data_IF_231143411443
#
_entry.id   IF_231143411443
#
_cell.length_a   1.000
_cell.length_b   1.000
_cell.length_c   1.000
_cell.angle_alpha   90.00
_cell.angle_beta   90.00
_cell.angle_gamma   90.00
#
_symmetry.space_group_name_H-M   'P 1'
#
loop_
_entity.id
_entity.type
_entity.pdbx_description
1 polymer ?
#
# COMPACT_ATOMS: atom_id res chain seq x y z
N UNK A 1 -1.50 -7.12 2.32
CA UNK A 1 -1.02 -6.16 2.03
C UNK A 1 -0.90 -5.98 0.65
N UNK A 2 -0.58 -4.88 0.29
CA UNK A 2 -0.73 -4.35 -1.44
C UNK A 2 0.73 -4.52 -1.68
N UNK A 3 1.03 -4.46 -2.92
CA UNK A 3 2.46 -4.71 -3.50
C UNK A 3 2.97 -3.48 -3.66
N UNK A 4 2.19 -2.11 -3.96
CA UNK A 4 2.66 -0.80 -3.86
C UNK A 4 3.09 -0.87 -2.84
N UNK A 5 2.38 -0.78 -1.17
CA UNK A 5 3.28 -1.15 -0.04
C UNK A 5 4.75 -1.69 0.29
N UNK A 6 4.67 -2.39 -0.38
CA UNK A 6 5.93 -3.34 -0.13
C UNK A 6 7.01 -3.12 -1.04
N UNK A 7 6.99 -2.59 -2.38
CA UNK A 7 7.54 -1.73 -3.03
C UNK A 7 7.63 -0.09 -2.44
N UNK A 8 7.21 0.35 -1.82
CA UNK A 8 7.63 2.00 -1.10
C UNK A 8 8.41 1.55 0.23
N UNK A 9 8.07 0.26 1.09
CA UNK A 9 8.68 0.03 1.55
C UNK A 9 10.38 -0.60 0.97
N UNK A 10 10.53 -1.02 0.16
CA UNK A 10 11.25 -1.50 -0.55
C UNK A 10 12.67 -0.82 -0.67
N UNK A 11 12.24 0.44 -1.18
CA UNK A 11 12.55 2.00 -1.89
C UNK A 11 12.81 2.31 -0.54
N UNK A 12 12.40 2.57 0.60
CA UNK A 12 12.52 3.60 1.73
C UNK A 12 13.83 2.67 2.20
N UNK A 13 13.85 1.41 2.15
CA UNK A 13 14.98 0.58 3.30
C UNK A 13 16.47 0.92 1.71
N UNK A 14 16.32 1.06 0.41
CA UNK A 14 17.26 1.39 -0.02
C UNK A 14 17.80 2.63 -0.18
N UNK A 15 17.30 3.73 0.07
CA UNK A 15 17.36 4.63 0.85
C UNK A 15 17.90 5.36 2.04
N UNK A 16 17.63 4.05 2.84
CA UNK A 16 18.43 4.31 4.16
C UNK A 16 17.14 5.16 5.28
N UNK A 17 15.81 4.84 4.95
CA UNK A 17 14.98 5.81 5.33
C UNK A 17 14.03 4.86 6.26
N UNK A 18 13.90 3.47 6.17
CA UNK A 18 13.58 2.46 6.81
C UNK A 18 15.04 1.27 7.32
N UNK A 19 14.92 1.73 8.49
CA UNK A 19 15.80 0.52 8.89
C UNK A 19 15.10 -0.62 9.16
N UNK A 20 15.09 -2.01 8.16
CA UNK A 20 15.07 -3.49 8.32
C UNK A 20 16.13 -4.03 9.37
N UNK A 21 15.60 -4.77 10.06
CA UNK A 21 16.38 -5.76 11.16
C UNK A 21 16.60 -7.02 10.30
N UNK A 22 16.23 -7.17 9.28
CA UNK A 22 16.32 -8.84 8.15
C UNK A 22 15.57 -8.23 7.01
N UNK A 23 16.22 -8.98 6.04
CA UNK A 23 16.08 -8.71 4.52
C UNK A 23 14.21 -8.92 4.36
N UNK A 24 13.65 -7.58 3.31
CA UNK A 24 12.18 -7.49 3.46
C UNK A 24 11.44 -8.70 3.00
N UNK A 25 11.96 -9.58 2.29
CA UNK A 25 11.71 -10.89 1.84
C UNK A 25 11.28 -11.84 3.16
N UNK A 26 12.28 -12.37 3.89
CA UNK A 26 12.19 -12.99 4.83
C UNK A 26 11.05 -12.32 6.12
N UNK A 27 10.94 -10.92 6.11
CA UNK A 27 10.40 -10.42 7.17
C UNK A 27 8.57 -10.65 6.45
N UNK A 28 8.29 -10.84 5.21
CA UNK A 28 7.21 -11.13 4.60
C UNK A 28 6.78 -12.51 4.53
N UNK A 29 7.78 -13.36 3.97
CA UNK A 29 7.84 -14.94 4.58
C UNK A 29 7.27 -15.15 5.87
N UNK A 30 7.42 -14.50 6.89
CA UNK A 30 7.45 -14.63 8.59
C UNK A 30 5.84 -13.97 8.77
N UNK A 31 5.67 -12.95 8.28
CA UNK A 31 4.46 -12.02 8.39
C UNK A 31 3.22 -13.63 7.44
N UNK A 32 3.22 -13.95 6.23
CA UNK A 32 2.10 -15.02 5.67
C UNK A 32 2.47 -15.81 6.33
N UNK A 33 3.24 -16.38 6.98
CA UNK A 33 3.18 -17.96 7.77
C UNK A 33 2.48 -17.43 9.13
N UNK A 34 3.08 -16.77 10.08
CA UNK A 34 2.61 -15.78 11.54
C UNK A 34 0.79 -15.54 11.61
N UNK A 35 0.76 -14.37 10.32
CA UNK A 35 -0.46 -13.79 10.97
C UNK A 35 -1.42 -13.46 9.04
N UNK A 36 -1.08 -14.78 8.37
CA UNK A 36 -1.84 -15.57 7.34
C UNK A 36 -1.87 -14.05 6.97
N UNK A 37 -0.80 -13.34 6.64
CA UNK A 37 -0.72 -11.85 5.49
C UNK A 37 -0.68 -12.21 4.01
N UNK A 38 -2.19 -11.70 3.67
CA UNK A 38 -2.09 -12.16 2.15
C UNK A 38 -1.37 -11.08 1.38
N UNK A 39 -0.45 -11.03 0.15
CA UNK A 39 -0.24 -10.64 -0.65
C UNK A 39 -1.40 -10.21 -1.77
N UNK A 40 -1.58 -8.40 -2.19
CA UNK A 40 -2.70 -8.64 -3.41
C UNK A 40 -1.93 -7.67 -4.17
N UNK A 41 -1.72 -8.53 -5.22
CA UNK A 41 -0.74 -7.55 -6.70
C UNK A 41 -1.69 -6.41 -7.19
N UNK A 42 -0.85 -5.51 -7.35
CA UNK A 42 -1.05 -4.37 -8.37
C UNK A 42 -1.21 -4.79 -9.78
N UNK A 43 -2.71 -4.81 -10.14
CA UNK A 43 -3.23 -4.82 -11.20
C UNK A 43 -3.29 -3.73 -12.36
N UNK A 44 -3.23 -3.69 -13.61
CA UNK A 44 -3.88 -2.60 -14.70
C UNK A 44 -4.52 -1.83 -14.47
N UNK A 45 -6.17 -2.63 -14.12
CA UNK A 45 -7.46 -1.92 -13.07
C UNK A 45 -6.78 -1.00 -12.10
N UNK A 46 -6.23 -1.28 -11.42
CA UNK A 46 -5.65 -0.29 -10.12
C UNK A 46 -4.63 1.25 -10.87
N UNK A 47 -3.96 0.76 -11.55
CA UNK A 47 -3.77 1.95 -12.39
C UNK A 47 -5.00 2.29 -12.99
N UNK A 48 -5.28 2.07 -14.28
CA UNK A 48 -6.32 2.95 -14.82
C UNK A 48 -7.37 3.64 -13.65
N UNK A 49 -7.44 3.26 -13.09
CA UNK A 49 -8.63 3.78 -11.81
C UNK A 49 -7.67 5.22 -11.11
N UNK A 50 -6.65 5.50 -11.51
CA UNK A 50 -6.26 6.42 -10.91
C UNK A 50 -6.54 7.93 -11.97
N UNK A 51 -7.02 7.72 -13.06
CA UNK A 51 -7.38 8.69 -14.08
C UNK A 51 -8.82 9.21 -13.34
N UNK A 52 -9.78 8.78 -12.52
CA UNK A 52 -10.64 9.02 -11.79
C UNK A 52 -10.53 9.29 -10.61
N UNK A 53 -9.55 9.23 -9.66
CA UNK A 53 -9.10 9.22 -8.28
C UNK A 53 -8.20 11.23 -8.12
N UNK A 54 -9.33 12.02 -7.49
CA UNK A 54 -9.00 13.02 -6.72
C UNK A 54 -7.04 13.09 -6.61
N UNK A 55 -6.89 14.21 -6.44
CA UNK A 55 -6.01 14.68 -6.60
C UNK A 55 -5.82 15.50 -5.14
N UNK A 56 -5.88 14.87 -4.21
CA UNK A 56 -5.79 15.00 -2.83
C UNK A 56 -4.32 15.28 -2.40
N UNK A 57 -3.57 13.84 -2.89
CA UNK A 57 -2.28 13.40 -2.13
C UNK A 57 -1.34 13.63 -3.65
N UNK A 58 -0.44 14.02 -3.10
CA UNK A 58 0.63 13.56 -4.30
C UNK A 58 1.89 12.40 -4.73
N UNK A 59 2.01 11.93 -3.65
CA UNK A 59 2.58 10.48 -3.34
C UNK A 59 2.17 9.52 -4.08
N UNK A 60 2.64 8.58 -5.44
CA UNK A 60 2.41 7.94 -6.53
C UNK A 60 1.98 6.72 -6.04
N UNK A 61 2.75 6.33 -4.61
CA UNK A 61 2.28 4.88 -4.43
C UNK A 61 0.79 5.12 -3.31
N UNK A 62 0.82 6.32 -2.43
CA UNK A 62 -0.31 6.10 -2.14
C UNK A 62 -1.41 6.14 -2.78
N UNK A 63 -1.29 7.14 -3.82
CA UNK A 63 -2.42 7.15 -4.69
C UNK A 63 -3.13 5.70 -5.62
N UNK A 64 -1.61 5.14 -5.61
CA UNK A 64 -1.96 3.35 -6.35
C UNK A 64 -2.77 3.03 -4.81
N UNK A 65 -2.01 2.79 -4.08
CA UNK A 65 -2.93 1.91 -2.98
C UNK A 65 -4.46 2.53 -2.84
N UNK A 66 -4.61 3.59 -2.89
CA UNK A 66 -6.01 4.30 -2.43
C UNK A 66 -6.69 3.49 -3.86
N UNK A 67 -5.81 3.94 -5.14
CA UNK A 67 -7.05 3.30 -5.71
C UNK A 67 -6.98 1.68 -6.16
N UNK A 68 -6.29 0.99 -5.66
CA UNK A 68 -6.20 -0.37 -5.61
C UNK A 68 -7.02 -1.10 -4.57
N UNK A 69 -7.36 -0.25 -3.20
CA UNK A 69 -8.39 0.02 -2.41
C UNK A 69 -9.92 -0.14 -2.46
N UNK A 70 -10.03 1.12 -3.15
CA UNK A 70 -11.39 1.31 -4.07
C UNK A 70 -11.57 0.43 -5.31
N UNK A 71 -11.08 -0.30 -6.08
CA UNK A 71 -10.95 -2.05 -7.02
C UNK A 71 -11.58 -2.64 -6.47
N UNK A 72 -10.56 -3.18 -5.31
CA UNK A 72 -10.23 -4.30 -4.89
C UNK A 72 -12.25 -4.27 -3.50
N UNK A 73 -12.20 -3.23 -3.45
CA UNK A 73 -13.33 -2.50 -2.21
C UNK A 73 -12.79 -3.37 -0.57
N UNK A 74 -11.32 -2.63 -0.40
CA UNK A 74 -11.06 -3.35 0.11
C UNK A 74 -10.71 -2.28 1.72
N UNK A 75 -10.46 -2.18 2.88
CA UNK A 75 -10.11 -1.05 4.07
C UNK A 75 -8.48 -0.96 3.90
N UNK A 76 -8.38 0.46 4.12
CA UNK A 76 -7.18 0.89 3.88
C UNK A 76 -6.80 1.17 5.36
N UNK A 77 -5.56 0.26 5.86
CA UNK A 77 -5.05 0.43 7.33
C UNK A 77 -3.76 1.68 7.26
N UNK A 78 -4.54 2.69 7.82
CA UNK A 78 -3.67 4.09 7.45
C UNK A 78 -3.27 5.25 8.71
N UNK A 79 -2.36 6.13 9.23
CA UNK A 79 -2.18 6.88 10.26
C UNK A 79 -2.51 8.45 9.26
N UNK A 80 -2.11 8.27 8.06
CA UNK A 80 -2.43 9.43 7.55
C UNK A 80 -3.46 10.05 7.45
N UNK A 81 -4.34 11.03 7.70
CA UNK A 81 -5.54 11.28 7.83
C UNK A 81 -5.80 11.89 6.50
N UNK A 82 -4.92 12.41 5.76
CA UNK A 82 -6.08 12.39 4.56
C UNK A 82 -5.96 11.47 3.12
N UNK A 83 -5.85 9.92 4.07
CA UNK A 83 -6.73 9.12 3.55
C UNK A 83 -8.00 9.22 3.38
N UNK A 84 -8.59 9.93 4.39
CA UNK A 84 -10.18 9.86 4.75
C UNK A 84 -10.31 11.13 2.91
N UNK A 85 -9.92 12.16 3.05
CA UNK A 85 -10.85 12.85 1.94
C UNK A 85 -10.52 11.81 0.45
N UNK A 86 -10.37 10.43 0.86
CA UNK A 86 -11.13 9.62 -0.66
C UNK A 86 -12.17 8.85 -0.05
N UNK A 87 -12.90 8.39 -1.35
CA UNK A 87 -14.07 7.53 -0.57
C UNK A 87 -13.74 5.94 -0.70
N UNK A 88 -12.79 5.68 0.23
CA UNK A 88 -12.74 4.58 0.80
C UNK A 88 -12.31 4.24 2.19
N UNK A 89 -12.87 3.46 2.85
CA UNK A 89 -12.71 3.10 4.40
C UNK A 89 -11.43 2.91 4.98
N UNK A 90 -11.35 4.04 5.62
CA UNK A 90 -9.93 4.15 6.55
C UNK A 90 -10.11 3.13 8.18
N UNK A 91 -8.71 2.46 8.57
CA UNK A 91 -9.16 2.01 10.25
C UNK A 91 -7.87 2.43 10.63
N UNK A 92 -7.08 2.39 11.71
CA UNK A 92 -6.12 2.72 12.57
C UNK A 92 -5.88 1.50 13.39
#
# INVERSE_FOLDING_TARGET
MSTASIWEMQIKAQLGRLTLTRPLAELLADQQRANALAIVPVKLAHVLALDQLPLHHRDAFDRLLIAQAMVEKLVVLSKDAAFSAYDVPVRW
#
